data_IF_302644711159
#
_entry.id   IF_302644711159
#
_cell.length_a   1.000
_cell.length_b   1.000
_cell.length_c   1.000
_cell.angle_alpha   90.00
_cell.angle_beta   90.00
_cell.angle_gamma   90.00
#
_symmetry.space_group_name_H-M   'P 1'
#
loop_
_entity.id
_entity.type
_entity.pdbx_description
1 polymer ?
#
# COMPACT_ATOMS: atom_id res chain seq x y z
N UNK A 1 6.33 0.02 53.39
CA UNK A 1 6.96 -0.35 52.72
C UNK A 1 5.66 -0.77 51.54
N UNK A 2 4.39 -0.20 51.93
CA UNK A 2 3.47 -0.83 50.73
C UNK A 2 2.92 0.20 49.36
N UNK A 3 3.46 1.50 49.89
CA UNK A 3 3.47 2.30 48.45
C UNK A 3 4.48 2.28 47.59
N UNK A 4 5.86 1.68 47.81
CA UNK A 4 6.73 1.17 46.51
C UNK A 4 6.25 0.37 46.01
N UNK A 5 5.29 -0.33 46.43
CA UNK A 5 5.10 -1.38 44.64
C UNK A 5 4.11 -0.63 43.82
N UNK A 6 3.05 -0.07 44.89
CA UNK A 6 1.72 0.81 44.07
C UNK A 6 2.71 1.98 43.04
N UNK A 7 3.37 2.52 43.49
CA UNK A 7 4.65 3.28 42.56
C UNK A 7 5.03 3.14 41.23
N UNK A 8 5.74 1.80 41.18
CA UNK A 8 6.14 1.18 40.46
C UNK A 8 5.26 0.22 39.55
N UNK A 9 3.92 0.00 39.81
CA UNK A 9 3.07 -0.37 38.79
C UNK A 9 2.50 1.11 37.87
N UNK A 10 2.64 1.72 38.77
CA UNK A 10 2.12 3.02 38.09
C UNK A 10 3.30 3.08 37.02
N UNK A 11 4.39 3.68 36.91
CA UNK A 11 5.50 3.59 36.28
C UNK A 11 5.77 2.47 35.04
N UNK A 12 5.34 1.04 35.02
CA UNK A 12 5.52 0.21 34.20
C UNK A 12 4.77 0.59 33.27
N UNK A 13 3.30 0.99 33.66
CA UNK A 13 1.83 1.15 32.97
C UNK A 13 2.32 2.41 31.72
N UNK A 14 2.55 3.02 32.63
CA UNK A 14 3.17 4.54 32.02
C UNK A 14 4.43 4.19 30.61
N UNK A 15 4.87 3.24 30.82
CA UNK A 15 5.65 2.71 29.87
C UNK A 15 5.46 1.84 29.05
N UNK A 16 4.04 1.63 28.82
CA UNK A 16 3.39 0.55 27.78
C UNK A 16 3.07 1.56 27.16
N UNK A 17 2.93 2.85 27.15
CA UNK A 17 2.11 3.63 25.80
C UNK A 17 2.84 4.21 24.64
N UNK A 18 4.13 3.31 24.66
CA UNK A 18 5.11 3.24 23.65
C UNK A 18 5.22 2.20 22.90
N UNK A 19 3.97 1.40 22.91
CA UNK A 19 3.29 0.19 21.95
C UNK A 19 3.11 0.75 20.48
N UNK A 20 3.82 0.48 19.71
CA UNK A 20 3.77 0.97 18.57
C UNK A 20 2.28 -0.59 18.03
N UNK A 21 1.33 -0.71 18.11
CA UNK A 21 0.88 -1.55 17.64
C UNK A 21 0.99 -1.16 16.25
N UNK A 22 1.32 -3.00 15.82
CA UNK A 22 1.82 -3.28 14.31
C UNK A 22 0.74 -2.34 13.45
N UNK A 23 1.22 -2.95 12.20
CA UNK A 23 0.04 -1.76 11.10
C UNK A 23 -0.71 -3.28 10.92
N UNK A 24 -2.33 -2.31 11.21
CA UNK A 24 -3.47 -3.50 11.38
C UNK A 24 -4.32 -2.77 10.43
N UNK A 25 -4.83 -3.55 9.65
CA UNK A 25 -6.22 -3.04 8.79
C UNK A 25 -6.04 -1.82 7.39
N UNK A 26 -4.53 -1.79 7.10
CA UNK A 26 -4.48 -1.51 5.89
C UNK A 26 -4.89 -2.02 4.43
N UNK A 27 -5.18 -1.39 3.78
CA UNK A 27 -5.66 -1.83 2.67
C UNK A 27 -4.64 -1.29 1.45
N UNK A 28 -4.61 -2.36 0.69
CA UNK A 28 -4.18 -2.09 -0.50
C UNK A 28 -4.42 -2.78 -1.69
N UNK A 29 -4.70 -1.61 -3.08
CA UNK A 29 -5.81 -2.15 -4.25
C UNK A 29 -4.48 -1.53 -5.70
N UNK A 30 -4.87 -2.42 -6.56
CA UNK A 30 -4.66 -1.83 -8.08
C UNK A 30 -6.18 -1.96 -8.69
N UNK A 31 -6.36 -1.39 -9.89
CA UNK A 31 -7.16 -1.12 -10.59
C UNK A 31 -6.05 -1.04 -12.10
N UNK A 32 -7.07 -1.72 -13.57
CA UNK A 32 -6.45 -0.89 -14.76
C UNK A 32 -7.51 -1.06 -15.73
N UNK A 33 -7.23 -0.46 -16.51
CA UNK A 33 -8.12 -0.31 -17.67
C UNK A 33 -9.39 1.03 -16.70
N UNK A 34 -8.96 1.75 -16.27
CA UNK A 34 -10.17 2.67 -15.58
C UNK A 34 -9.65 3.86 -16.09
N UNK A 35 -10.47 5.25 -16.00
CA UNK A 35 -9.69 6.79 -16.55
C UNK A 35 -9.09 7.24 -15.61
N UNK A 36 -8.31 6.10 -14.96
CA UNK A 36 -7.15 6.10 -14.27
C UNK A 36 -6.55 4.94 -13.56
N UNK A 37 -4.98 4.08 -14.75
CA UNK A 37 -4.24 3.12 -14.00
C UNK A 37 -3.86 3.49 -12.47
N UNK A 38 -3.85 2.72 -11.46
CA UNK A 38 -3.45 2.98 -10.47
C UNK A 38 -3.15 2.00 -9.09
N UNK A 39 -2.07 1.78 -8.35
CA UNK A 39 -1.75 1.24 -7.36
C UNK A 39 -2.14 1.79 -5.95
N UNK A 40 -2.57 1.86 -5.16
CA UNK A 40 -3.04 2.68 -3.89
C UNK A 40 -2.76 1.89 -2.81
N UNK A 41 -2.36 2.20 -1.33
CA UNK A 41 -2.11 1.71 -0.17
C UNK A 41 -2.87 3.08 0.91
N UNK A 42 -3.94 2.16 1.62
CA UNK A 42 -4.73 3.46 2.20
C UNK A 42 -4.86 2.54 4.45
N UNK A 43 -3.81 3.54 4.62
CA UNK A 43 -4.77 3.33 6.16
C UNK A 43 -5.10 4.30 6.74
N UNK A 44 -6.63 4.29 7.13
CA UNK A 44 -7.43 5.16 7.27
C UNK A 44 -7.14 5.82 8.54
N UNK A 45 -7.15 7.24 8.72
CA UNK A 45 -6.76 7.89 9.95
C UNK A 45 -5.66 7.55 10.89
N UNK A 46 -4.62 6.81 9.82
CA UNK A 46 -3.08 6.47 10.22
C UNK A 46 -1.75 7.29 9.60
N UNK A 47 -1.52 8.05 9.58
CA UNK A 47 -0.14 8.42 8.89
C UNK A 47 1.09 7.25 8.92
N UNK A 48 1.35 6.81 8.15
CA UNK A 48 2.88 6.03 8.21
C UNK A 48 3.74 6.20 6.53
N UNK A 49 5.00 6.00 6.70
CA UNK A 49 5.66 6.13 5.55
C UNK A 49 5.65 5.09 4.82
N UNK A 50 4.50 5.50 3.81
CA UNK A 50 4.67 4.33 2.81
C UNK A 50 5.40 4.76 1.46
N UNK A 51 5.40 3.93 0.70
CA UNK A 51 5.73 3.67 -0.83
C UNK A 51 5.07 2.53 -1.40
N UNK A 52 4.77 3.55 -2.52
CA UNK A 52 3.88 2.72 -3.80
C UNK A 52 5.08 2.42 -4.79
N UNK A 53 5.19 1.50 -5.47
CA UNK A 53 5.72 0.76 -6.71
C UNK A 53 5.01 0.15 -7.70
N UNK A 54 4.23 0.91 -8.93
CA UNK A 54 3.33 0.37 -9.77
C UNK A 54 3.87 -0.19 -10.93
N UNK A 55 3.87 -0.97 -11.09
CA UNK A 55 4.06 -1.59 -13.23
C UNK A 55 2.62 -1.68 -13.97
N UNK A 56 2.37 -0.65 -15.05
CA UNK A 56 1.55 -0.83 -16.29
C UNK A 56 2.13 -1.39 -17.07
N UNK A 57 1.79 -2.43 -17.53
CA UNK A 57 2.50 -3.41 -18.30
C UNK A 57 0.89 -3.65 -19.54
N UNK A 58 1.24 -3.56 -21.21
CA UNK A 58 0.38 -3.83 -21.77
C UNK A 58 0.10 -5.56 -21.95
N UNK A 59 -0.99 -5.97 -22.10
CA UNK A 59 -1.31 -7.46 -21.89
C UNK A 59 -0.31 -8.27 -22.88
N UNK A 60 -0.19 -9.20 -22.96
CA UNK A 60 1.39 -10.49 -23.84
C UNK A 60 0.56 -10.31 -24.55
N UNK A 61 -0.54 -10.24 -25.29
CA UNK A 61 -1.15 -9.95 -26.75
C UNK A 61 -0.70 -8.54 -27.22
N UNK A 62 0.05 -7.55 -26.95
CA UNK A 62 0.75 -6.50 -27.22
C UNK A 62 1.75 -6.03 -26.37
N UNK A 63 2.97 -7.06 -26.83
CA UNK A 63 4.03 -7.22 -26.32
C UNK A 63 5.22 -5.49 -26.58
N UNK A 64 4.64 -4.81 -27.71
CA UNK A 64 5.71 -4.04 -28.37
C UNK A 64 4.45 -2.22 -27.89
N UNK A 65 3.35 -2.59 -26.91
CA UNK A 65 3.21 -1.16 -25.96
C UNK A 65 3.87 -1.15 -25.33
N UNK A 66 4.35 0.18 -25.08
CA UNK A 66 5.05 0.28 -23.43
C UNK A 66 5.06 0.21 -22.61
N UNK A 67 5.78 0.00 -21.71
CA UNK A 67 5.78 -0.23 -20.44
C UNK A 67 6.01 1.29 -19.32
N UNK A 68 4.93 1.63 -18.39
CA UNK A 68 5.30 2.70 -17.72
C UNK A 68 5.24 2.18 -16.07
N UNK A 69 6.25 2.91 -15.60
CA UNK A 69 6.91 2.66 -14.46
C UNK A 69 6.43 3.57 -13.62
N UNK A 70 5.70 3.56 -12.18
CA UNK A 70 5.87 4.44 -10.92
C UNK A 70 5.85 3.98 -10.14
N UNK A 71 6.73 5.30 -9.03
CA UNK A 71 7.57 4.76 -7.72
C UNK A 71 7.09 6.16 -6.90
N UNK A 72 5.96 6.32 -5.99
CA UNK A 72 6.13 7.32 -4.88
C UNK A 72 7.20 8.02 -4.07
N UNK A 73 8.39 6.86 -3.97
CA UNK A 73 9.24 7.31 -2.94
C UNK A 73 8.37 7.31 -1.56
N UNK A 74 9.41 7.17 -0.83
CA UNK A 74 8.25 7.20 0.57
C UNK A 74 7.74 8.46 1.16
N UNK A 75 6.74 8.41 1.29
CA UNK A 75 6.45 9.74 2.15
C UNK A 75 5.22 9.22 3.43
N UNK A 76 5.21 10.15 4.37
CA UNK A 76 4.61 10.18 5.41
C UNK A 76 3.04 10.95 5.70
N UNK A 77 2.14 9.79 4.95
CA UNK A 77 0.99 9.95 4.92
C UNK A 77 -0.03 9.12 5.19
N UNK A 78 -1.51 9.37 4.91
CA UNK A 78 -2.07 8.47 5.23
C UNK A 78 -3.10 6.87 4.07
N UNK A 79 -2.44 7.93 2.78
CA UNK A 79 -3.17 7.36 1.85
C UNK A 79 -1.51 7.71 1.07
N UNK A 80 -1.22 6.65 -0.15
CA UNK A 80 -0.41 6.70 -0.74
C UNK A 80 -0.92 5.80 -2.45
N UNK A 81 -0.16 6.50 -3.31
CA UNK A 81 -1.10 5.98 -4.84
C UNK A 81 0.06 6.36 -6.04
N UNK A 82 -0.07 5.58 -6.40
CA UNK A 82 0.78 6.03 -8.11
C UNK A 82 -0.33 5.36 -8.90
N UNK A 83 -0.64 6.53 -9.78
CA UNK A 83 -1.84 7.17 -10.51
C UNK A 83 -1.34 7.17 -11.86
N UNK A 84 -1.36 6.61 -12.98
CA UNK A 84 -1.46 7.41 -14.23
C UNK A 84 -2.60 7.60 -15.01
N UNK A 85 -3.14 9.28 -15.01
CA UNK A 85 -4.45 9.24 -15.68
C UNK A 85 -3.98 9.34 -16.76
N UNK A 86 -5.43 8.90 -17.55
CA UNK A 86 -5.52 9.00 -19.15
C UNK A 86 -4.86 7.74 -19.61
N UNK A 87 -4.37 6.76 -18.83
CA UNK A 87 -3.42 5.53 -19.31
C UNK A 87 -3.95 4.58 -20.51
N UNK A 88 -5.25 4.55 -20.23
CA UNK A 88 -6.46 3.29 -20.60
C UNK A 88 -8.10 3.84 -20.51
N UNK A 89 -8.67 3.29 -20.98
CA UNK A 89 -10.20 3.05 -21.00
C UNK A 89 -10.81 2.09 -20.03
N UNK A 90 -12.19 1.68 -19.99
CA UNK A 90 -12.72 0.32 -19.64
C UNK A 90 -12.51 -0.47 -20.83
N UNK A 91 -12.52 -1.73 -20.70
CA UNK A 91 -12.14 -2.62 -22.00
C UNK A 91 -10.70 -2.59 -22.54
N UNK A 92 -9.77 -1.76 -22.35
CA UNK A 92 -8.11 -1.64 -22.06
C UNK A 92 -8.17 -3.04 -22.32
N UNK A 93 -6.25 -2.69 -22.54
CA UNK A 93 -5.75 -4.26 -22.27
C UNK A 93 -4.93 -4.63 -21.52
N UNK A 94 -4.36 -3.04 -20.52
CA UNK A 94 -3.60 -2.97 -19.18
C UNK A 94 -3.62 -3.83 -18.20
N UNK A 95 -2.39 -4.28 -17.57
CA UNK A 95 -1.93 -4.93 -16.56
C UNK A 95 -1.41 -4.07 -15.69
N UNK A 96 -1.90 -3.93 -14.42
CA UNK A 96 -0.77 -3.23 -13.53
C UNK A 96 -0.87 -4.38 -11.81
N UNK A 97 0.16 -4.13 -12.02
CA UNK A 97 0.70 -4.69 -10.53
C UNK A 97 1.39 -3.37 -9.50
N UNK A 98 0.85 -3.81 -8.65
CA UNK A 98 1.59 -3.08 -6.85
C UNK A 98 2.22 -3.35 -6.12
N UNK A 99 3.33 -2.79 -5.72
CA UNK A 99 3.99 -3.39 -4.95
C UNK A 99 3.99 -2.31 -3.44
N UNK A 100 3.90 -2.67 -2.73
CA UNK A 100 3.13 -1.65 -1.55
C UNK A 100 4.13 -1.94 -0.28
N UNK A 101 5.24 -0.59 0.46
CA UNK A 101 6.17 -0.98 1.32
C UNK A 101 5.48 -0.01 1.96
N UNK A 102 6.31 -0.30 3.60
CA UNK A 102 6.33 0.30 4.88
C UNK A 102 7.49 0.60 5.19
N UNK A 103 7.74 1.59 5.86
CA UNK A 103 9.38 1.78 6.78
C UNK A 103 8.86 1.27 8.30
N UNK A 104 9.42 0.14 8.49
CA UNK A 104 9.93 0.13 10.12
C UNK A 104 10.71 -0.01 10.69
N UNK A 105 11.75 0.68 11.67
CA UNK A 105 12.62 0.67 12.12
C UNK A 105 13.93 1.14 11.26
N UNK A 106 13.43 2.09 10.52
CA UNK A 106 14.86 2.75 9.43
C UNK A 106 14.52 1.58 8.48
N UNK A 107 14.02 0.37 8.21
CA UNK A 107 14.10 -0.82 6.81
C UNK A 107 12.82 -0.56 5.91
N UNK A 108 12.93 -0.65 4.93
CA UNK A 108 11.68 -0.80 3.89
C UNK A 108 11.23 -2.41 3.93
N UNK A 109 10.00 -2.32 4.11
CA UNK A 109 9.33 -3.50 4.41
C UNK A 109 8.56 -3.78 3.52
N UNK A 110 8.33 -4.79 2.82
CA UNK A 110 7.05 -4.86 1.19
C UNK A 110 5.92 -5.76 2.27
N UNK A 111 4.79 -4.71 1.87
CA UNK A 111 3.84 -5.27 2.67
C UNK A 111 3.09 -6.33 2.11
N UNK A 112 2.43 -6.03 0.75
CA UNK A 112 2.10 -6.38 0.35
C UNK A 112 1.61 -6.51 -1.33
N UNK A 113 1.39 -7.21 -2.54
CA UNK A 113 1.23 -7.11 -3.81
C UNK A 113 -0.07 -6.86 -4.26
N UNK A 114 -0.33 -6.41 -5.05
CA UNK A 114 -1.66 -6.66 -5.71
C UNK A 114 -1.28 -6.39 -7.21
N UNK A 115 -2.49 -6.78 -7.88
CA UNK A 115 -2.28 -7.16 -9.64
C UNK A 115 -4.00 -6.68 -10.10
N UNK A 116 -3.97 -6.34 -11.21
CA UNK A 116 -5.49 -5.90 -11.67
C UNK A 116 -4.94 -5.86 -13.45
N UNK A 117 -6.17 -6.76 -14.25
CA UNK A 117 -6.32 -6.33 -15.60
C UNK A 117 -7.49 -5.63 -15.71
N UNK A 118 -8.05 -5.21 -14.77
CA UNK A 118 -9.49 -4.50 -15.18
C UNK A 118 -9.86 -3.62 -14.04
N UNK A 119 -10.94 -2.53 -14.04
CA UNK A 119 -11.62 -1.27 -13.61
C UNK A 119 -11.98 -1.82 -11.87
N UNK A 120 -12.18 -2.72 -12.03
CA UNK A 120 -12.84 -3.68 -10.47
C UNK A 120 -12.16 -3.06 -9.48
N UNK A 121 -12.06 -2.02 -7.95
CA UNK A 121 -11.65 -1.82 -7.26
C UNK A 121 -11.59 -3.76 -6.33
N UNK A 122 -10.29 -4.35 -6.16
CA UNK A 122 -10.54 -5.58 -5.78
C UNK A 122 -9.46 -5.56 -4.30
N UNK A 123 -10.35 -5.83 -3.29
CA UNK A 123 -9.55 -5.66 -1.90
C UNK A 123 -8.19 -6.67 -2.09
N UNK A 124 -7.41 -7.00 -3.12
CA UNK A 124 -6.15 -7.78 -3.42
C UNK A 124 -6.53 -9.45 -3.24
N UNK A 125 -7.29 -10.01 -3.27
CA UNK A 125 -7.44 -11.14 -2.99
C UNK A 125 -8.15 -12.34 -4.00
N UNK A 126 -8.49 -11.76 -5.16
CA UNK A 126 -8.64 -12.91 -5.91
C UNK A 126 -8.21 -12.91 -7.58
N UNK A 127 -7.23 -11.60 -7.53
CA UNK A 127 -6.88 -11.75 -9.47
C UNK A 127 -5.63 -12.77 -9.24
N UNK A 128 -5.51 -14.02 -8.32
CA UNK A 128 -4.42 -14.97 -8.70
C UNK A 128 -5.19 -15.92 -9.79
N UNK A 129 -4.96 -15.71 -10.95
CA UNK A 129 -4.82 -17.09 -11.93
C UNK A 129 -4.32 -17.24 -13.00
#
# INVERSE_FOLDING_TARGET
>A
MKYKRKIIGALLLALAIVSHAGIYNTTAHSRANCFNNESITWYLWHNYNWRVVSFHNYDLKHPNKGYHYIDTGMGYTWRQAAVHWNESAPGGAYFVSGFHYYLDRGREILDTNTQASDCSIYDGWWDQN
#
